data_IF_398396145370
#
_entry.id   IF_398396145370
#
_cell.length_a   1.000
_cell.length_b   1.000
_cell.length_c   1.000
_cell.angle_alpha   90.00
_cell.angle_beta   90.00
_cell.angle_gamma   90.00
#
_symmetry.space_group_name_H-M   'P 1'
#
loop_
_entity.id
_entity.type
_entity.pdbx_description
1 polymer ?
#
# COMPACT_ATOMS: atom_id res chain seq x y z
N UNK A 1 -27.49 13.81 0.85
CA UNK A 1 -26.14 13.71 0.79
C UNK A 1 -25.70 12.00 1.09
N UNK A 2 -25.99 11.33 0.04
CA UNK A 2 -25.42 9.77 0.17
C UNK A 2 -24.12 9.66 0.16
N UNK A 3 -23.43 9.49 1.32
CA UNK A 3 -22.23 9.25 1.16
C UNK A 3 -22.17 7.80 1.49
N UNK A 4 -21.70 7.10 -0.24
CA UNK A 4 -21.49 5.63 -0.42
C UNK A 4 -19.97 5.73 -0.43
N UNK A 5 -19.77 4.86 0.84
CA UNK A 5 -18.68 4.42 0.73
C UNK A 5 -18.72 3.24 0.38
N UNK A 6 -17.83 2.94 -1.01
CA UNK A 6 -17.68 1.86 -2.16
C UNK A 6 -16.10 1.35 -1.34
N UNK A 7 -16.04 0.19 -1.00
CA UNK A 7 -14.82 -0.52 -1.13
C UNK A 7 -14.60 -1.15 -2.42
N UNK A 8 -13.65 -1.24 -2.67
CA UNK A 8 -13.12 -1.31 -4.22
C UNK A 8 -12.70 -2.78 -4.35
N UNK A 9 -12.17 -3.20 -3.28
CA UNK A 9 -11.42 -5.21 -2.88
C UNK A 9 -11.97 -5.14 -2.12
N UNK A 10 -12.10 -6.68 -1.64
CA UNK A 10 -12.39 -7.29 -0.75
C UNK A 10 -10.96 -8.06 -0.40
N UNK A 11 -10.74 -8.45 -1.61
CA UNK A 11 -9.39 -9.00 -1.90
C UNK A 11 -7.61 -8.45 -0.89
N UNK A 12 -7.09 -8.86 -0.30
CA UNK A 12 -6.06 -8.95 0.25
C UNK A 12 -4.98 -8.84 -1.00
N UNK A 13 -5.18 -7.69 -1.97
CA UNK A 13 -3.81 -7.29 -2.93
C UNK A 13 -2.96 -6.49 -2.73
N UNK A 14 -1.54 -7.10 -2.59
CA UNK A 14 -0.36 -6.22 -2.40
C UNK A 14 -0.08 -5.24 -3.86
N UNK A 15 0.15 -4.33 -3.39
CA UNK A 15 0.14 -3.09 -4.79
C UNK A 15 -0.66 -2.37 -5.39
N UNK A 16 -1.96 -3.16 -5.47
CA UNK A 16 -3.46 -2.65 -6.12
C UNK A 16 -3.89 -0.86 -5.51
N UNK A 17 -3.55 -0.62 -4.58
CA UNK A 17 -4.25 0.22 -3.61
C UNK A 17 -4.40 1.18 -4.67
N UNK A 18 -3.17 2.23 -5.43
CA UNK A 18 -2.72 3.39 -5.64
C UNK A 18 -3.37 3.43 -7.14
N UNK A 19 -2.99 2.09 -8.18
CA UNK A 19 -3.92 2.00 -9.28
C UNK A 19 -5.41 2.06 -9.23
N UNK A 20 -5.75 1.46 -8.61
CA UNK A 20 -6.95 1.01 -8.13
C UNK A 20 -7.79 2.29 -7.42
N UNK A 21 -7.03 3.14 -7.16
CA UNK A 21 -7.42 4.62 -6.36
C UNK A 21 -7.84 5.46 -7.94
N UNK A 22 -6.75 5.73 -8.74
CA UNK A 22 -6.63 6.52 -10.02
C UNK A 22 -7.63 6.11 -10.78
N UNK A 23 -8.00 4.81 -10.82
CA UNK A 23 -8.68 4.01 -12.05
C UNK A 23 -10.25 4.58 -11.49
N UNK A 24 -10.49 4.66 -9.92
CA UNK A 24 -11.76 5.47 -9.32
C UNK A 24 -11.83 6.42 -9.67
N UNK A 25 -11.02 7.67 -9.25
CA UNK A 25 -11.07 8.89 -9.77
C UNK A 25 -11.52 8.96 -11.00
N UNK A 26 -10.76 8.12 -11.88
CA UNK A 26 -11.12 8.34 -13.33
C UNK A 26 -12.80 8.08 -13.68
N UNK A 27 -12.99 7.06 -12.99
CA UNK A 27 -14.59 6.59 -12.94
C UNK A 27 -15.88 7.59 -12.33
N UNK A 28 -15.41 8.01 -11.59
CA UNK A 28 -15.87 9.13 -10.59
C UNK A 28 -15.23 10.17 -10.12
N UNK A 29 -15.13 11.00 -11.05
CA UNK A 29 -14.59 12.91 -11.14
C UNK A 29 -15.22 13.84 -10.14
N UNK A 30 -16.11 13.44 -9.60
CA UNK A 30 -17.25 14.41 -8.91
C UNK A 30 -16.69 13.99 -7.39
N UNK A 31 -16.10 12.88 -6.79
CA UNK A 31 -15.98 12.30 -5.48
C UNK A 31 -14.48 12.54 -5.67
N UNK A 32 -14.23 12.66 -4.08
CA UNK A 32 -13.24 12.20 -3.13
C UNK A 32 -12.64 10.63 -2.71
N UNK A 33 -11.51 10.28 -3.52
CA UNK A 33 -11.06 8.93 -3.13
C UNK A 33 -9.98 8.88 -2.56
N UNK A 34 -10.36 8.03 -1.68
CA UNK A 34 -9.06 8.08 -0.17
C UNK A 34 -8.66 6.56 -0.40
N UNK A 35 -7.34 5.89 -0.80
CA UNK A 35 -6.38 5.14 -1.02
C UNK A 35 -5.88 5.03 0.57
N UNK A 36 -6.52 3.42 1.16
CA UNK A 36 -5.35 2.94 2.63
C UNK A 36 -4.74 1.95 2.30
N UNK A 37 -3.86 2.03 2.87
CA UNK A 37 -2.30 1.29 2.36
C UNK A 37 -1.20 1.01 3.60
N UNK A 38 -0.82 -0.08 3.17
CA UNK A 38 0.41 -0.11 3.93
C UNK A 38 1.95 0.40 3.60
N UNK A 39 3.03 0.95 4.23
CA UNK A 39 4.43 1.05 3.74
C UNK A 39 4.70 0.04 2.59
N UNK A 40 4.66 -1.13 2.94
CA UNK A 40 5.01 -2.14 1.62
C UNK A 40 4.17 -2.03 0.46
N UNK A 41 2.80 -1.87 0.50
CA UNK A 41 2.11 -1.33 -0.98
C UNK A 41 2.05 -0.30 -1.05
N UNK A 42 2.34 1.02 -0.88
CA UNK A 42 3.03 1.76 -1.02
C UNK A 42 4.15 1.62 -2.10
N UNK A 43 5.01 1.20 -1.78
CA UNK A 43 6.23 1.29 -2.39
C UNK A 43 6.12 0.77 -3.97
N UNK A 44 5.39 -0.28 -3.99
CA UNK A 44 5.17 -1.05 -5.28
C UNK A 44 5.02 -0.25 -6.40
N UNK A 45 3.68 0.62 -6.34
CA UNK A 45 3.08 1.59 -7.13
C UNK A 45 3.17 3.17 -6.80
N UNK A 46 4.35 3.43 -5.75
CA UNK A 46 4.51 4.94 -5.63
C UNK A 46 4.49 5.97 -6.76
N UNK A 47 5.53 5.52 -7.50
CA UNK A 47 5.18 5.86 -9.22
C UNK A 47 3.92 6.50 -9.73
N UNK A 48 2.75 5.79 -9.56
CA UNK A 48 1.34 6.62 -10.00
C UNK A 48 1.29 7.22 -9.37
N UNK A 49 1.69 8.15 -8.57
CA UNK A 49 1.79 9.35 -7.93
C UNK A 49 1.97 10.32 -8.85
N UNK A 50 3.36 10.28 -10.33
CA UNK A 50 2.89 10.99 -11.33
C UNK A 50 2.58 10.88 -12.13
N UNK A 51 1.54 9.65 -12.29
CA UNK A 51 0.67 8.97 -12.80
C UNK A 51 -0.33 10.47 -12.52
N UNK A 52 -0.98 10.44 -11.51
CA UNK A 52 -2.21 11.29 -10.79
C UNK A 52 -1.64 12.50 -11.25
N UNK A 53 -0.49 13.10 -10.97
CA UNK A 53 -0.25 14.49 -11.35
C UNK A 53 0.05 14.79 -12.59
N UNK A 54 0.19 13.89 -13.59
CA UNK A 54 -0.03 14.33 -15.07
C UNK A 54 -1.70 14.34 -16.03
N UNK A 55 -2.32 13.20 -15.10
CA UNK A 55 -3.73 13.49 -15.59
C UNK A 55 -4.69 14.42 -14.53
N UNK A 56 -4.09 14.58 -14.01
CA UNK A 56 -5.31 16.04 -12.70
C UNK A 56 -6.33 14.87 -12.07
N UNK A 57 -5.51 13.78 -11.73
CA UNK A 57 -6.48 12.71 -10.65
C UNK A 57 -6.18 13.22 -9.19
N UNK A 58 -6.60 14.46 -8.74
CA UNK A 58 -6.34 14.14 -7.07
C UNK A 58 -6.76 12.88 -6.78
N UNK A 59 -5.96 12.21 -5.81
CA UNK A 59 -6.62 11.13 -4.48
C UNK A 59 -6.10 11.90 -3.07
N UNK A 60 -6.22 11.15 -2.07
CA UNK A 60 -5.52 11.20 -1.03
C UNK A 60 -5.34 9.69 -0.75
N UNK A 61 -3.98 9.44 -0.27
CA UNK A 61 -3.41 8.33 0.34
C UNK A 61 -2.99 8.21 1.73
N UNK A 62 -3.71 7.97 2.32
CA UNK A 62 -3.23 7.41 4.03
C UNK A 62 -2.46 6.21 4.15
N UNK A 63 -0.89 6.18 4.60
CA UNK A 63 -0.75 4.91 4.45
C UNK A 63 0.04 4.79 5.85
N UNK A 64 -0.39 3.85 6.09
CA UNK A 64 0.29 3.05 7.58
C UNK A 64 1.64 2.54 7.53
N UNK A 65 2.33 3.19 7.86
CA UNK A 65 3.89 2.96 7.80
C UNK A 65 4.45 2.15 8.85
N UNK A 66 4.46 1.35 9.83
CA UNK A 66 5.30 0.03 10.67
C UNK A 66 6.68 -0.37 10.20
N UNK A 67 7.46 0.36 8.93
CA UNK A 67 8.19 -0.01 8.35
C UNK A 67 8.95 -1.72 8.33
N UNK A 68 8.15 -2.69 7.74
CA UNK A 68 8.20 -3.81 7.33
C UNK A 68 6.80 -4.17 6.78
N UNK A 69 7.19 -5.06 6.21
CA UNK A 69 6.04 -6.12 5.45
C UNK A 69 5.88 -6.84 6.56
N UNK A 70 5.04 -6.69 7.38
CA UNK A 70 4.55 -7.15 8.66
C UNK A 70 3.67 -8.17 8.59
N UNK A 71 2.67 -8.19 7.25
CA UNK A 71 2.09 -9.53 6.92
C UNK A 71 2.71 -10.56 6.59
N UNK A 72 3.81 -10.31 5.24
CA UNK A 72 4.81 -11.62 5.21
C UNK A 72 5.74 -12.03 6.47
N UNK A 73 6.14 -10.64 7.16
CA UNK A 73 7.27 -11.56 8.64
C UNK A 73 6.05 -12.06 9.37
N UNK A 74 5.08 -11.89 9.88
CA UNK A 74 3.99 -12.65 10.66
C UNK A 74 3.88 -14.01 10.22
N UNK A 75 3.82 -14.62 8.93
CA UNK A 75 3.40 -15.76 8.09
C UNK A 75 4.84 -16.55 8.10
N UNK A 76 5.83 -15.70 7.75
CA UNK A 76 7.49 -15.99 8.35
C UNK A 76 8.14 -16.84 9.18
N UNK A 77 7.43 -15.58 10.33
CA UNK A 77 7.69 -16.61 11.86
C UNK A 77 6.69 -17.65 11.93
N UNK A 78 5.34 -17.85 11.50
CA UNK A 78 4.45 -18.58 11.88
C UNK A 78 4.84 -20.38 11.43
N UNK A 79 5.50 -19.97 9.81
CA UNK A 79 5.59 -21.04 9.66
C UNK A 79 7.20 -21.62 9.32
N UNK A 80 8.18 -21.25 9.48
CA UNK A 80 9.40 -21.42 9.79
C UNK A 80 10.68 -20.57 11.00
N UNK A 81 9.56 -19.91 11.88
CA UNK A 81 10.36 -19.32 12.95
C UNK A 81 11.31 -18.00 12.68
N UNK A 82 11.44 -17.34 13.84
CA UNK A 82 11.66 -16.26 13.68
C UNK A 82 13.57 -15.77 13.20
N UNK A 83 14.32 -17.73 12.92
CA UNK A 83 15.44 -17.22 12.78
C UNK A 83 15.64 -17.57 10.77
N UNK A 84 14.21 -17.35 9.99
CA UNK A 84 14.16 -18.05 8.98
C UNK A 84 13.69 -16.12 8.60
N UNK A 85 13.52 -15.27 9.20
CA UNK A 85 12.99 -14.20 8.47
C UNK A 85 13.95 -13.69 7.59
N UNK A 86 13.35 -13.39 6.33
CA UNK A 86 14.04 -12.53 5.42
C UNK A 86 14.50 -11.35 5.12
N UNK A 87 13.10 -10.96 5.30
CA UNK A 87 12.91 -9.08 5.72
C UNK A 87 12.59 -8.43 7.00
N UNK A 88 13.81 -8.47 8.05
CA UNK A 88 13.06 -7.94 8.92
C UNK A 88 13.96 -6.26 8.90
N UNK A 89 13.73 -5.73 9.93
CA UNK A 89 13.93 -4.27 10.35
C UNK A 89 15.05 -4.17 10.76
N UNK A 90 16.09 -4.55 10.40
CA UNK A 90 17.52 -4.36 11.34
C UNK A 90 17.89 -3.22 12.05
N UNK A 91 18.35 -3.04 13.16
CA UNK A 91 18.46 -2.05 13.87
C UNK A 91 18.58 -0.57 13.68
N UNK A 92 18.26 -0.08 12.29
CA UNK A 92 18.46 1.23 11.82
C UNK A 92 17.02 1.80 11.25
N UNK A 93 16.40 2.62 11.82
CA UNK A 93 15.44 3.44 11.50
C UNK A 93 15.41 3.60 9.36
N UNK A 94 16.45 3.16 8.30
CA UNK A 94 16.54 4.02 7.67
C UNK A 94 16.57 3.02 6.27
N UNK A 95 16.66 1.76 6.99
CA UNK A 95 16.62 0.91 5.68
C UNK A 95 16.32 -0.66 5.43
N UNK A 96 15.48 -0.81 4.84
CA UNK A 96 15.09 -2.10 4.11
C UNK A 96 16.29 -2.97 4.12
N UNK A 97 16.56 -3.86 5.00
CA UNK A 97 17.84 -5.33 4.30
C UNK A 97 16.81 -6.28 4.17
N UNK A 98 16.31 -6.99 2.81
CA UNK A 98 16.63 -8.21 2.60
C UNK A 98 17.67 -8.79 2.82
N UNK A 99 18.29 -9.76 3.42
CA UNK A 99 19.38 -10.49 2.57
C UNK A 99 18.99 -11.07 1.11
N UNK A 100 19.87 -10.90 0.69
CA UNK A 100 20.00 -11.38 -0.48
C UNK A 100 21.05 -12.66 -0.54
#
# INVERSE_FOLDING_TARGET
>A
MADAWGRLTDEPGVGSALPMALAARLAYPDRTVIATLGDGTFGYHALELDTALRYGLPIVAVVGNDSRWNAEYQLQIQHYGARAVLCDRSASPRSFRCAG
#
